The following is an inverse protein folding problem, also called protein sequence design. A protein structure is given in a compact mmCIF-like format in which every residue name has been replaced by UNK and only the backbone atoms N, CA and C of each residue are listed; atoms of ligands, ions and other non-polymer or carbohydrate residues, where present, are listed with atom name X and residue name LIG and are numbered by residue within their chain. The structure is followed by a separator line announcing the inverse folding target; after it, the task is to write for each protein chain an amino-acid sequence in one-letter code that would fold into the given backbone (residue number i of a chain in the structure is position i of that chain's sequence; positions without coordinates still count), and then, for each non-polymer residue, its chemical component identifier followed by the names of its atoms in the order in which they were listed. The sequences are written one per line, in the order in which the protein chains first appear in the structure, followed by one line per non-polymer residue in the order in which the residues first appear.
data_IF_802668700318
#
_entry.id   IF_802668700318
#
_cell.length_a   1.000
_cell.length_b   1.000
_cell.length_c   1.000
_cell.angle_alpha   90.00
_cell.angle_beta   90.00
_cell.angle_gamma   90.00
#
_symmetry.space_group_name_H-M   'P 1'
#
loop_
_entity.id
_entity.type
_entity.pdbx_description
1 polymer ?
#
# COMPACT_ATOMS: atom_id res chain seq x y z
N UNK A 1 4.68 6.50 -28.84
CA UNK A 1 5.41 6.67 -27.55
C UNK A 1 5.52 5.42 -26.92
N UNK A 2 6.48 4.84 -26.61
CA UNK A 2 7.25 3.96 -25.79
C UNK A 2 6.78 4.38 -24.21
N UNK A 3 5.84 4.08 -23.33
CA UNK A 3 5.41 4.59 -22.09
C UNK A 3 5.94 3.55 -21.21
N UNK A 4 7.01 4.18 -20.80
CA UNK A 4 8.05 4.12 -19.91
C UNK A 4 7.74 3.63 -18.33
N UNK A 5 6.78 2.65 -18.05
CA UNK A 5 6.51 2.76 -16.82
C UNK A 5 6.69 1.09 -16.00
N UNK A 6 7.25 1.35 -14.98
CA UNK A 6 7.18 -0.29 -14.48
C UNK A 6 5.92 -0.05 -13.81
N UNK A 7 5.47 -1.58 -14.39
CA UNK A 7 3.76 -1.95 -14.08
C UNK A 7 4.58 -2.93 -12.67
N UNK A 8 2.97 -2.52 -12.15
CA UNK A 8 2.97 -3.47 -10.90
C UNK A 8 1.20 -3.45 -10.95
N UNK A 9 0.71 -4.56 -9.63
CA UNK A 9 -0.89 -5.04 -9.56
C UNK A 9 -0.57 -5.05 -8.19
N UNK A 10 -1.67 -5.37 -7.41
CA UNK A 10 -1.95 -5.72 -6.23
C UNK A 10 -3.14 -6.72 -6.19
N UNK A 11 -3.40 -7.89 -5.50
CA UNK A 11 -4.09 -8.67 -5.32
C UNK A 11 -4.04 -9.11 -3.91
N UNK A 12 -5.46 -9.92 -3.46
CA UNK A 12 -5.39 -10.51 -1.76
C UNK A 12 -5.51 -11.82 -2.33
N UNK A 13 -4.18 -12.46 -1.46
CA UNK A 13 -3.74 -13.92 -1.80
C UNK A 13 -5.10 -14.77 -0.59
N UNK A 14 -4.91 -16.30 -0.60
CA UNK A 14 -6.06 -16.65 0.19
C UNK A 14 -5.94 -16.67 1.58
N UNK A 15 -4.81 -16.22 2.30
CA UNK A 15 -4.39 -16.06 3.53
C UNK A 15 -5.02 -14.71 3.86
N UNK A 16 -5.06 -13.57 3.09
CA UNK A 16 -5.75 -12.30 3.21
C UNK A 16 -4.50 -11.55 2.83
N UNK A 17 -3.59 -11.48 2.38
CA UNK A 17 -2.46 -10.84 2.27
C UNK A 17 -2.31 -10.18 1.41
N UNK A 18 -2.10 -8.97 1.38
CA UNK A 18 -2.06 -7.84 0.50
C UNK A 18 -0.63 -8.12 -0.53
N UNK A 19 -0.77 -8.30 -1.92
CA UNK A 19 0.06 -8.48 -2.50
C UNK A 19 0.59 -7.35 -3.83
N UNK A 20 1.67 -6.86 -3.39
CA UNK A 20 2.12 -6.28 -4.55
C UNK A 20 3.17 -7.30 -5.24
N UNK A 21 2.83 -6.91 -6.71
CA UNK A 21 3.59 -7.90 -8.17
C UNK A 21 4.42 -6.86 -8.58
N UNK A 22 5.01 -6.65 -9.02
CA UNK A 22 6.40 -5.98 -9.65
C UNK A 22 6.93 -6.52 -11.23
N UNK A 23 6.75 -5.88 -12.03
CA UNK A 23 7.24 -6.09 -13.27
C UNK A 23 8.64 -4.61 -13.55
N UNK A 24 9.56 -5.01 -13.03
CA UNK A 24 10.69 -3.63 -13.43
C UNK A 24 10.78 -3.91 -14.76
N UNK A 25 11.53 -2.84 -15.21
CA UNK A 25 11.98 -2.31 -16.72
C UNK A 25 13.44 -3.28 -16.72
N UNK A 26 14.23 -3.57 -15.67
CA UNK A 26 15.32 -5.08 -15.70
C UNK A 26 15.21 -5.30 -14.56
N UNK A 27 15.50 -6.61 -14.74
CA UNK A 27 15.56 -7.51 -13.25
C UNK A 27 14.59 -8.66 -13.83
N UNK A 28 14.07 -9.50 -12.64
CA UNK A 28 13.48 -10.21 -12.31
C UNK A 28 12.02 -9.63 -11.86
N UNK A 29 10.82 -10.50 -11.81
CA UNK A 29 9.44 -10.06 -11.73
C UNK A 29 10.00 -10.25 -10.25
N UNK A 30 9.02 -9.62 -9.15
CA UNK A 30 9.38 -9.84 -7.71
C UNK A 30 7.68 -9.37 -7.08
N UNK A 31 7.18 -10.41 -5.74
CA UNK A 31 6.01 -9.75 -5.13
C UNK A 31 6.98 -9.38 -3.42
N UNK A 32 6.05 -8.66 -3.03
CA UNK A 32 5.91 -7.97 -2.02
C UNK A 32 4.57 -8.56 -1.22
N UNK A 33 4.70 -8.48 0.23
CA UNK A 33 3.56 -9.09 0.92
C UNK A 33 3.36 -8.35 2.17
N UNK A 34 2.05 -7.96 2.72
CA UNK A 34 1.61 -6.86 3.87
C UNK A 34 0.72 -7.59 4.56
N UNK A 35 1.15 -7.73 5.75
CA UNK A 35 -0.72 -8.74 6.50
C UNK A 35 -1.66 -7.34 6.65
N UNK A 36 -2.68 -7.86 6.57
CA UNK A 36 -4.10 -6.43 6.55
C UNK A 36 -3.81 -6.10 8.04
N UNK A 37 -3.05 -6.49 8.99
CA UNK A 37 -3.17 -5.73 10.27
C UNK A 37 -2.06 -4.44 9.87
N UNK A 38 -0.92 -4.53 9.10
CA UNK A 38 -0.37 -3.89 8.88
C UNK A 38 -0.77 -2.44 8.59
N UNK A 39 -1.30 -3.10 7.04
CA UNK A 39 -1.86 -1.69 6.14
C UNK A 39 -2.76 -0.84 7.46
N UNK A 40 -4.15 -1.86 7.92
CA UNK A 40 -4.74 -1.03 9.15
C UNK A 40 -3.90 0.05 9.62
N UNK A 41 -3.20 -0.58 10.51
CA UNK A 41 -2.17 0.46 11.26
C UNK A 41 -1.97 1.27 10.64
N UNK A 42 -0.97 1.27 9.44
CA UNK A 42 -0.38 2.48 8.55
C UNK A 42 -1.80 3.37 8.17
N UNK A 43 -2.90 2.92 8.07
CA UNK A 43 -4.28 3.68 7.59
C UNK A 43 -4.07 4.49 9.22
N UNK A 44 -4.27 3.75 9.95
CA UNK A 44 -4.65 4.50 11.49
C UNK A 44 -4.05 5.61 11.51
N UNK A 45 -2.78 5.47 11.38
CA UNK A 45 -1.52 6.92 11.41
C UNK A 45 -1.73 7.69 10.89
N UNK A 46 -2.04 7.88 9.61
CA UNK A 46 -2.96 9.20 8.92
C UNK A 46 -3.63 9.51 9.20
N UNK A 47 -4.86 8.78 9.84
CA UNK A 47 -6.46 9.10 10.59
C UNK A 47 -5.62 9.89 11.77
N UNK A 48 -4.63 9.60 12.74
CA UNK A 48 -4.34 10.28 13.98
C UNK A 48 -3.44 11.03 14.04
N UNK A 49 -2.63 10.94 12.90
CA UNK A 49 -1.79 12.12 12.88
C UNK A 49 -2.05 13.13 11.83
N UNK A 50 -2.45 12.84 10.85
CA UNK A 50 -2.86 13.59 9.63
C UNK A 50 -1.17 14.27 8.94
N UNK A 51 0.01 14.47 9.67
CA UNK A 51 1.57 14.53 9.26
C UNK A 51 1.40 14.17 8.45
N UNK A 52 2.85 14.30 7.18
CA UNK A 52 3.41 13.83 6.12
C UNK A 52 4.54 13.20 6.41
N UNK A 53 4.59 11.43 6.42
CA UNK A 53 5.24 10.85 6.99
C UNK A 53 6.68 9.78 6.12
N UNK A 54 7.52 9.62 6.54
CA UNK A 54 8.49 8.94 5.29
C UNK A 54 7.68 7.07 5.68
N UNK A 55 8.46 6.12 4.58
CA UNK A 55 8.52 4.81 4.86
C UNK A 55 8.73 4.29 6.21
N UNK A 56 10.32 4.78 6.49
CA UNK A 56 10.97 4.80 7.46
C UNK A 56 10.40 5.06 9.12
N UNK A 57 9.59 6.24 8.85
CA UNK A 57 8.79 7.35 10.25
C UNK A 57 8.23 5.83 10.92
N UNK A 58 7.22 5.78 9.42
CA UNK A 58 5.85 4.80 9.77
C UNK A 58 6.04 3.52 10.18
N UNK A 59 7.32 2.92 9.60
CA UNK A 59 7.88 1.71 10.26
C UNK A 59 8.37 1.60 11.67
N UNK A 60 9.41 2.52 12.05
CA UNK A 60 9.82 2.88 13.28
C UNK A 60 8.75 3.20 14.23
N UNK A 61 7.74 3.70 14.09
CA UNK A 61 6.66 4.08 14.98
C UNK A 61 5.96 2.89 15.25
N UNK A 62 5.31 2.25 13.98
CA UNK A 62 4.96 1.11 14.09
C UNK A 62 4.98 -0.27 14.23
N UNK A 63 6.46 -0.20 14.59
CA UNK A 63 7.39 -1.46 15.05
C UNK A 63 7.06 -2.69 13.81
N UNK A 64 7.32 -2.57 12.29
CA UNK A 64 6.74 -3.17 11.53
C UNK A 64 7.93 -3.32 10.14
N UNK A 65 7.76 -4.49 9.76
CA UNK A 65 9.04 -4.39 8.46
C UNK A 65 8.70 -3.00 7.72
N UNK A 66 9.87 -2.47 7.25
CA UNK A 66 9.80 -1.55 5.71
C UNK A 66 9.57 -1.61 4.61
N UNK A 67 9.62 -3.33 4.25
CA UNK A 67 8.67 -3.67 3.06
C UNK A 67 7.14 -3.71 3.25
N UNK A 68 6.57 -4.43 4.59
CA UNK A 68 5.13 -4.30 4.23
C UNK A 68 4.73 -2.88 4.40
N UNK A 69 5.23 -1.93 5.41
CA UNK A 69 4.86 -0.58 5.17
C UNK A 69 5.03 -0.28 3.16
N UNK A 70 5.93 -0.44 2.97
CA UNK A 70 6.01 0.33 1.45
C UNK A 70 5.58 -0.79 0.91
N UNK A 71 4.95 -1.77 1.15
CA UNK A 71 3.51 -1.99 0.24
C UNK A 71 2.43 -1.87 0.53
N UNK A 72 1.50 -1.12 1.79
CA UNK A 72 0.66 -0.31 2.18
C UNK A 72 0.66 0.47 1.29
N UNK A 73 1.63 1.51 1.41
CA UNK A 73 1.32 2.99 1.15
C UNK A 73 1.74 2.46 -0.43
N UNK A 74 2.51 2.04 -1.12
CA UNK A 74 2.00 1.47 -2.77
C UNK A 74 0.66 1.45 -3.22
N UNK A 75 0.19 0.78 -2.38
CA UNK A 75 -1.33 0.10 -2.71
C UNK A 75 -2.51 1.40 -2.32
N UNK A 76 -2.23 2.45 -0.92
CA UNK A 76 -2.69 3.60 -0.67
C UNK A 76 -2.49 4.52 -2.24
N UNK A 77 -1.57 4.87 -2.92
CA UNK A 77 -1.03 5.67 -3.40
C UNK A 77 -1.44 5.32 -4.56
N UNK A 78 -1.42 4.25 -5.22
CA UNK A 78 -2.24 3.62 -6.55
C UNK A 78 -4.04 4.33 -6.60
N UNK A 79 -4.74 3.95 -5.22
CA UNK A 79 -5.88 3.86 -5.04
C UNK A 79 -6.38 5.76 -4.36
N UNK A 80 -5.45 6.66 -4.98
CA UNK A 80 -5.13 8.11 -4.43
C UNK A 80 -5.73 8.30 -3.22
N UNK A 81 -5.58 7.62 -1.89
CA UNK A 81 -5.90 7.54 -0.81
C UNK A 81 -5.30 8.18 0.47
N UNK A 82 -3.86 7.75 -0.70
CA UNK A 82 -2.17 8.46 -0.17
C UNK A 82 -1.68 9.21 -1.31
N UNK A 83 -1.31 10.69 -0.52
CA UNK A 83 -0.31 11.61 -2.40
C UNK A 83 1.07 11.75 -1.41
N UNK A 84 2.12 11.82 -2.35
CA UNK A 84 3.60 11.96 -1.70
C UNK A 84 4.08 13.96 -2.26
N UNK A 85 4.49 13.98 -1.39
CA UNK A 85 4.67 15.60 -1.30
C UNK A 85 6.23 15.47 -1.02
N UNK A 86 6.98 16.66 -1.54
CA UNK A 86 8.42 16.81 -0.47
C UNK A 86 9.19 15.20 0.07
N UNK A 87 8.93 13.90 -0.85
CA UNK A 87 8.92 12.46 0.15
C UNK A 87 8.49 12.14 1.25
N UNK A 88 7.61 13.10 1.47
CA UNK A 88 6.34 12.62 2.60
C UNK A 88 5.20 12.07 2.33
N UNK A 89 4.61 11.22 2.69
CA UNK A 89 3.04 10.49 2.08
C UNK A 89 2.13 11.52 3.24
N UNK A 90 0.88 11.58 2.57
CA UNK A 90 0.02 12.51 3.39
C UNK A 90 -1.82 12.00 3.18
N UNK A 91 -1.93 12.05 4.22
CA UNK A 91 -3.98 11.42 3.16
C UNK A 91 -4.16 12.41 2.57
N UNK A 92 -5.03 11.54 1.41
CA UNK A 92 -5.88 12.66 0.53
C UNK A 92 -6.96 12.21 0.56
N UNK A 93 -7.65 11.72 1.12
CA UNK A 93 -8.96 11.50 1.91
C UNK A 93 -9.53 11.91 2.94
N UNK A 94 -9.98 11.39 3.77
CA UNK A 94 -10.85 12.07 5.55
C UNK A 94 -10.38 10.55 6.02
N UNK A 95 -10.71 9.72 5.90
CA UNK A 95 -10.87 8.49 6.31
C UNK A 95 -10.04 7.74 5.32
N UNK A 96 -8.99 7.39 5.65
CA UNK A 96 -7.46 7.04 5.12
C UNK A 96 -8.30 5.47 5.07
N UNK A 97 -8.43 5.02 6.56
CA UNK A 97 -8.78 3.50 7.00
C UNK A 97 -10.02 2.78 6.16
N UNK A 98 -11.08 3.49 6.24
CA UNK A 98 -12.35 3.31 5.37
C UNK A 98 -12.56 3.11 4.05
N UNK A 99 -11.49 4.08 3.53
CA UNK A 99 -11.10 3.91 2.16
C UNK A 99 -10.32 2.81 1.45
N UNK A 100 -9.58 2.18 2.33
CA UNK A 100 -8.64 1.53 2.11
C UNK A 100 -9.32 0.56 2.37
N UNK A 101 -9.76 -0.42 3.55
CA UNK A 101 -10.72 -1.61 3.58
C UNK A 101 -11.31 -1.32 2.81
N UNK A 102 -12.60 -0.86 2.14
CA UNK A 102 -13.28 -0.58 1.27
C UNK A 102 -12.34 -1.39 -0.27
N UNK A 103 -11.34 -0.72 -1.08
CA UNK A 103 -10.93 -0.93 -1.56
C UNK A 103 -10.33 -2.55 -1.84
N UNK A 104 -9.47 -2.78 -0.41
CA UNK A 104 -8.92 -4.14 -0.02
C UNK A 104 -10.06 -5.13 -0.09
N UNK A 105 -11.28 -4.83 0.27
CA UNK A 105 -12.53 -5.85 0.01
C UNK A 105 -12.61 -5.89 -1.34
N UNK A 106 -12.85 -4.61 -2.02
CA UNK A 106 -13.56 -5.06 -3.44
C UNK A 106 -12.13 -6.06 -4.32
N UNK A 107 -10.92 -5.80 -3.78
CA UNK A 107 -9.92 -6.31 -4.49
C UNK A 107 -9.77 -7.91 -4.10
N UNK A 108 -10.47 -8.49 -3.10
CA UNK A 108 -10.72 -9.42 -2.39
C UNK A 108 -11.43 -9.98 -2.80
N UNK A 109 -13.02 -9.33 -3.40
CA UNK A 109 -13.59 -10.12 -3.90
C UNK A 109 -14.00 -10.59 -5.29
N UNK A 110 -13.48 -10.02 -6.24
CA UNK A 110 -12.59 -9.59 -7.84
C UNK A 110 -11.56 -10.42 -8.04
N UNK A 111 -10.69 -10.89 -6.82
CA UNK A 111 -9.82 -11.96 -6.88
C UNK A 111 -10.56 -13.22 -5.85
N UNK A 112 -11.04 -14.10 -6.03
CA UNK A 112 -11.27 -14.75 -5.45
C UNK A 112 -10.18 -16.17 -5.46
N UNK A 113 -9.37 -16.22 -4.52
CA UNK A 113 -7.99 -16.33 -4.51
C UNK A 113 -8.15 -17.87 -5.37
N UNK A 114 -8.43 -18.21 -6.30
CA UNK A 114 -8.06 -19.76 -7.37
C UNK A 114 -7.62 -20.26 -6.00
#
# INVERSE_FOLDING_TARGET
MHSTSRSETFRIDRNGMLVRSVVPRRGKPYEHRCQLETLKAVCHRFDEHGEGDTVETIAEALDVPITQVATALAFLLERGIVTVEHRRNFPATIDVHLDAMTEYHALREKNPAD
#
